data_IF_032981209435
#
_entry.id   IF_032981209435
#
_cell.length_a   1.000
_cell.length_b   1.000
_cell.length_c   1.000
_cell.angle_alpha   90.00
_cell.angle_beta   90.00
_cell.angle_gamma   90.00
#
_symmetry.space_group_name_H-M   'P 1'
#
loop_
_entity.id
_entity.type
_entity.pdbx_description
1 polymer ?
#
# COMPACT_ATOMS: atom_id res chain seq x y z
N UNK A 1 22.94 -57.79 -4.34
CA UNK A 1 21.72 -56.44 -4.43
C UNK A 1 20.87 -56.91 -3.78
N UNK A 2 20.09 -56.29 -2.47
CA UNK A 2 19.05 -56.44 -1.83
C UNK A 2 18.13 -55.10 -1.87
N UNK A 3 17.15 -55.38 -2.33
CA UNK A 3 16.02 -54.67 -2.69
C UNK A 3 15.75 -53.57 -1.24
N UNK A 4 15.59 -52.87 -1.18
CA UNK A 4 14.61 -51.72 -0.32
C UNK A 4 13.34 -52.31 -0.49
N UNK A 5 12.61 -53.12 0.94
CA UNK A 5 11.28 -53.01 0.64
C UNK A 5 11.41 -51.47 1.25
N UNK A 6 10.11 -50.63 0.63
CA UNK A 6 9.32 -49.86 0.93
C UNK A 6 7.95 -50.12 1.46
N UNK A 7 7.92 -50.11 3.27
CA UNK A 7 6.80 -50.69 3.39
C UNK A 7 5.97 -49.71 3.81
N UNK A 8 4.56 -49.24 2.59
CA UNK A 8 4.21 -48.49 2.87
C UNK A 8 3.06 -48.45 4.02
N UNK A 9 3.42 -48.21 5.21
CA UNK A 9 2.93 -48.41 6.72
C UNK A 9 1.88 -47.76 6.93
N UNK A 10 1.51 -46.96 6.31
CA UNK A 10 0.56 -45.94 5.90
C UNK A 10 -0.78 -46.70 6.32
N UNK A 11 -1.19 -48.32 6.66
CA UNK A 11 -2.45 -48.76 6.96
C UNK A 11 -2.61 -48.84 8.56
N UNK A 12 -1.35 -48.43 9.06
CA UNK A 12 -1.68 -48.73 10.69
C UNK A 12 -2.34 -47.66 11.39
N UNK A 13 -2.52 -45.80 10.40
CA UNK A 13 -2.93 -45.03 10.55
C UNK A 13 -4.45 -44.85 10.58
N UNK A 14 -5.46 -44.52 11.43
CA UNK A 14 -6.58 -44.44 11.65
C UNK A 14 -6.73 -43.43 10.65
N UNK A 15 -8.41 -43.08 9.61
CA UNK A 15 -8.40 -41.89 8.48
C UNK A 15 -8.69 -40.91 9.21
N UNK A 16 -9.01 -40.80 10.32
CA UNK A 16 -8.91 -39.24 10.80
C UNK A 16 -7.81 -39.16 11.79
N UNK A 17 -6.90 -39.80 11.50
CA UNK A 17 -5.69 -39.40 12.39
C UNK A 17 -5.03 -37.97 12.49
N UNK A 18 -5.68 -37.33 11.23
CA UNK A 18 -4.67 -36.09 11.40
C UNK A 18 -5.84 -35.18 12.14
N UNK A 19 -6.93 -35.05 12.42
CA UNK A 19 -8.36 -33.99 13.19
C UNK A 19 -7.99 -35.22 14.46
N UNK A 20 -7.24 -35.39 15.35
CA UNK A 20 -6.90 -36.05 16.77
C UNK A 20 -6.25 -34.49 17.63
N UNK A 21 -7.46 -34.41 18.87
CA UNK A 21 -6.96 -33.79 19.46
C UNK A 21 -7.57 -34.03 21.37
N UNK A 22 -7.31 -33.29 21.94
CA UNK A 22 -6.80 -33.81 23.15
C UNK A 22 -6.92 -34.29 23.84
N UNK A 23 -7.69 -35.89 24.78
CA UNK A 23 -7.54 -37.19 25.06
C UNK A 23 -6.94 -37.76 23.62
N UNK A 24 -7.95 -37.38 22.95
CA UNK A 24 -7.97 -39.04 21.43
C UNK A 24 -6.84 -38.57 20.83
N UNK A 25 -5.78 -37.85 20.73
CA UNK A 25 -4.42 -37.33 20.29
C UNK A 25 -3.56 -38.32 21.64
N UNK A 26 -3.65 -38.04 22.86
CA UNK A 26 -3.36 -38.93 23.85
C UNK A 26 -3.05 -40.57 23.93
N UNK A 27 -3.91 -40.43 23.38
CA UNK A 27 -4.49 -41.94 23.61
C UNK A 27 -3.97 -43.04 22.40
N UNK A 28 -3.97 -41.99 21.07
CA UNK A 28 -3.83 -42.51 19.93
C UNK A 28 -1.79 -42.25 20.28
N UNK A 29 -1.21 -41.15 20.37
CA UNK A 29 0.36 -41.50 20.85
C UNK A 29 0.79 -42.18 21.73
N UNK A 30 -0.27 -42.79 22.56
CA UNK A 30 -0.03 -43.54 24.21
C UNK A 30 0.20 -45.25 23.54
N UNK A 31 -0.80 -45.54 22.16
CA UNK A 31 -0.73 -46.81 21.90
C UNK A 31 0.35 -46.65 20.29
N UNK A 32 0.43 -46.09 19.87
CA UNK A 32 1.91 -45.74 18.95
C UNK A 32 3.47 -46.18 19.28
N UNK A 33 3.64 -45.27 20.40
CA UNK A 33 4.85 -44.73 20.61
C UNK A 33 5.25 -45.12 22.74
N UNK A 34 4.03 -45.38 23.01
CA UNK A 34 3.99 -45.64 24.33
C UNK A 34 3.75 -44.54 25.50
N UNK A 35 3.58 -45.06 26.97
CA UNK A 35 3.05 -43.72 27.87
C UNK A 35 3.96 -43.09 28.01
N UNK A 36 5.33 -42.90 27.96
CA UNK A 36 6.63 -42.11 28.15
C UNK A 36 6.57 -40.52 26.98
N UNK A 37 6.57 -41.15 26.09
CA UNK A 37 6.26 -40.13 25.00
C UNK A 37 5.15 -39.11 25.59
N UNK A 38 3.59 -39.87 25.46
CA UNK A 38 2.69 -39.33 25.67
C UNK A 38 2.63 -38.19 26.95
N UNK A 39 3.41 -38.70 28.00
CA UNK A 39 3.83 -37.54 29.28
C UNK A 39 4.38 -36.13 29.04
N UNK A 40 5.66 -36.54 27.85
CA UNK A 40 6.43 -35.44 27.37
C UNK A 40 5.34 -34.53 26.37
N UNK A 41 4.60 -35.09 25.81
CA UNK A 41 3.73 -34.24 24.97
C UNK A 41 2.68 -33.67 26.26
N UNK A 42 2.02 -34.20 26.98
CA UNK A 42 1.19 -33.32 27.75
C UNK A 42 2.05 -32.47 28.68
N UNK A 43 2.93 -32.74 29.18
CA UNK A 43 3.61 -31.15 30.09
C UNK A 43 4.04 -30.38 29.10
N UNK A 44 4.00 -30.44 27.58
CA UNK A 44 4.35 -29.15 27.19
C UNK A 44 2.88 -28.44 26.61
N UNK A 45 1.52 -29.55 26.54
CA UNK A 45 0.72 -29.00 26.37
C UNK A 45 0.28 -29.03 24.71
N UNK A 46 1.27 -30.05 24.15
CA UNK A 46 1.03 -30.57 22.70
C UNK A 46 -0.09 -31.51 22.67
N UNK A 47 -1.27 -31.20 23.01
CA UNK A 47 -2.77 -31.90 22.57
C UNK A 47 -3.15 -31.99 20.91
N UNK A 48 -2.71 -31.63 20.16
CA UNK A 48 -3.41 -32.21 18.51
C UNK A 48 -1.74 -32.22 17.79
N UNK A 49 -2.25 -33.01 16.67
CA UNK A 49 -1.74 -33.97 15.82
C UNK A 49 -1.06 -32.27 14.83
N UNK A 50 -1.95 -31.12 14.83
CA UNK A 50 -1.54 -30.26 14.29
C UNK A 50 -0.48 -29.80 15.15
N UNK A 51 -0.12 -29.05 16.55
CA UNK A 51 0.70 -28.54 17.06
C UNK A 51 2.10 -29.53 17.15
N UNK A 52 1.81 -30.94 17.10
CA UNK A 52 3.02 -31.87 17.37
C UNK A 52 3.41 -31.84 16.23
N UNK A 53 2.89 -31.34 14.92
CA UNK A 53 3.78 -31.37 13.41
C UNK A 53 4.72 -29.60 13.67
N UNK A 54 4.56 -28.77 14.19
CA UNK A 54 5.14 -27.96 14.12
C UNK A 54 6.08 -27.51 15.16
N UNK A 55 6.14 -28.22 15.70
CA UNK A 55 7.35 -28.59 17.00
C UNK A 55 8.56 -29.50 16.43
N UNK A 56 9.57 -28.38 16.60
CA UNK A 56 10.86 -28.44 16.01
C UNK A 56 11.27 -29.98 17.00
N UNK A 57 11.63 -29.46 18.35
CA UNK A 57 12.27 -30.48 19.11
C UNK A 57 11.47 -30.28 20.55
N UNK A 58 10.71 -31.60 20.76
CA UNK A 58 10.13 -31.81 22.04
C UNK A 58 10.95 -32.14 23.32
N UNK A 59 12.27 -32.25 23.20
CA UNK A 59 13.27 -32.70 23.91
C UNK A 59 14.12 -31.55 24.21
N UNK A 60 14.04 -30.51 23.65
CA UNK A 60 14.54 -29.16 24.19
C UNK A 60 14.39 -28.63 25.68
N UNK A 61 12.98 -29.03 26.14
CA UNK A 61 12.39 -28.63 27.29
C UNK A 61 13.00 -29.19 28.45
N UNK A 62 13.49 -30.49 28.32
CA UNK A 62 15.01 -30.94 29.40
C UNK A 62 16.16 -30.34 29.92
N UNK A 63 16.55 -29.45 28.99
CA UNK A 63 17.17 -28.43 29.34
C UNK A 63 17.10 -27.80 30.37
N UNK A 64 16.06 -27.29 30.69
CA UNK A 64 15.81 -26.41 31.80
C UNK A 64 15.48 -27.42 32.97
N UNK A 65 16.10 -26.58 34.50
CA UNK A 65 15.49 -27.38 35.55
C UNK A 65 14.25 -26.80 35.98
N UNK A 66 13.62 -27.87 36.42
CA UNK A 66 12.37 -27.75 37.05
C UNK A 66 11.88 -28.86 37.79
N UNK A 67 11.36 -28.75 38.64
CA UNK A 67 10.83 -30.06 39.93
C UNK A 67 10.07 -31.08 39.02
N UNK A 68 9.17 -30.82 38.41
CA UNK A 68 8.07 -31.48 37.42
C UNK A 68 8.77 -32.18 36.36
N UNK A 69 10.28 -31.70 36.30
CA UNK A 69 10.47 -32.15 34.68
C UNK A 69 11.43 -33.70 35.63
N UNK A 70 12.05 -33.75 36.50
CA UNK A 70 12.82 -34.16 37.61
C UNK A 70 12.57 -35.66 37.38
N UNK A 71 11.60 -35.91 37.65
CA UNK A 71 10.94 -37.81 38.01
C UNK A 71 11.09 -38.01 36.54
N UNK A 72 10.37 -37.45 35.32
CA UNK A 72 10.49 -37.38 34.08
C UNK A 72 11.63 -38.02 33.21
N UNK A 73 12.86 -36.66 33.82
CA UNK A 73 13.92 -36.84 33.40
C UNK A 73 14.83 -38.47 33.75
N UNK A 74 14.56 -38.70 35.03
CA UNK A 74 14.95 -40.29 35.71
C UNK A 74 14.90 -41.14 34.61
N UNK A 75 13.32 -41.33 33.68
CA UNK A 75 12.81 -41.77 33.10
C UNK A 75 13.44 -42.04 31.50
N UNK A 76 13.14 -40.78 31.31
CA UNK A 76 13.39 -40.67 29.67
C UNK A 76 15.02 -40.78 29.26
N UNK A 77 16.03 -40.19 29.96
CA UNK A 77 17.22 -39.99 30.10
C UNK A 77 18.39 -40.42 30.98
N UNK A 78 19.43 -39.83 30.92
CA UNK A 78 20.58 -39.81 31.62
C UNK A 78 21.41 -38.37 31.57
N UNK A 79 21.96 -38.39 33.05
CA UNK A 79 22.87 -36.86 32.49
C UNK A 79 23.80 -37.76 32.51
N UNK A 80 24.80 -36.62 31.48
CA UNK A 80 25.88 -36.68 31.34
C UNK A 80 26.78 -36.56 31.76
N UNK A 81 28.22 -36.93 32.14
CA UNK A 81 28.88 -35.44 33.17
C UNK A 81 29.60 -34.21 32.89
N UNK A 82 29.14 -34.18 31.71
CA UNK A 82 29.47 -32.53 31.08
C UNK A 82 27.85 -31.46 31.71
N UNK A 83 27.22 -31.83 32.52
CA UNK A 83 26.03 -31.13 32.91
C UNK A 83 25.16 -31.20 32.25
N UNK A 84 25.15 -31.88 30.56
CA UNK A 84 23.99 -31.96 29.48
C UNK A 84 23.25 -33.18 30.03
N UNK A 85 21.82 -32.97 29.60
CA UNK A 85 21.02 -34.38 29.98
C UNK A 85 20.77 -34.76 28.66
N UNK A 86 21.11 -36.09 28.21
CA UNK A 86 20.55 -36.99 26.93
C UNK A 86 19.59 -38.30 27.36
N UNK A 87 18.75 -37.45 25.89
CA UNK A 87 17.30 -38.51 25.52
C UNK A 87 17.85 -39.64 25.49
N UNK A 88 17.01 -40.89 25.53
CA UNK A 88 17.51 -42.05 25.06
C UNK A 88 16.93 -42.70 23.80
N UNK A 89 17.93 -42.95 23.08
CA UNK A 89 18.19 -43.28 21.87
C UNK A 89 16.30 -43.74 21.32
N UNK A 90 15.97 -44.67 21.85
CA UNK A 90 14.82 -45.14 21.64
C UNK A 90 13.48 -44.76 22.09
N UNK A 91 13.34 -43.48 22.45
CA UNK A 91 12.75 -42.61 22.73
C UNK A 91 12.73 -41.32 21.65
N UNK A 92 13.74 -41.10 21.13
CA UNK A 92 14.36 -40.24 19.90
C UNK A 92 13.85 -41.28 18.69
N UNK A 93 13.50 -42.11 18.58
CA UNK A 93 13.67 -42.91 17.18
C UNK A 93 12.38 -42.89 17.26
N UNK A 94 11.25 -43.26 18.26
CA UNK A 94 9.81 -43.69 18.63
C UNK A 94 9.51 -41.95 17.72
N UNK A 95 9.70 -40.73 18.48
CA UNK A 95 9.22 -39.53 18.10
C UNK A 95 9.79 -39.34 16.74
N UNK A 96 10.62 -39.75 16.02
CA UNK A 96 11.16 -39.29 14.64
C UNK A 96 10.10 -40.42 13.81
N UNK A 97 10.03 -41.33 13.90
CA UNK A 97 8.81 -42.47 13.35
C UNK A 97 7.78 -41.86 13.35
N UNK A 98 7.43 -41.55 14.83
CA UNK A 98 5.68 -41.21 14.32
C UNK A 98 5.52 -39.72 13.74
N UNK A 99 6.71 -38.84 13.98
CA UNK A 99 6.67 -37.49 12.90
C UNK A 99 6.65 -37.86 11.68
N UNK A 100 7.60 -38.67 11.24
CA UNK A 100 7.57 -39.45 9.82
C UNK A 100 5.92 -40.00 9.22
N UNK A 101 5.74 -40.43 10.11
CA UNK A 101 4.31 -41.09 9.53
C UNK A 101 3.45 -40.32 9.58
N UNK A 102 2.80 -39.60 10.62
CA UNK A 102 1.98 -38.25 9.98
C UNK A 102 2.41 -37.41 9.32
N UNK A 103 3.60 -36.72 9.16
CA UNK A 103 4.13 -36.41 7.72
C UNK A 103 3.80 -36.58 6.59
N UNK A 104 3.91 -38.11 6.43
CA UNK A 104 3.73 -39.29 5.13
C UNK A 104 2.00 -39.05 5.34
N UNK A 105 1.46 -39.31 6.01
CA UNK A 105 -0.01 -38.85 5.58
C UNK A 105 -0.61 -37.87 5.62
N UNK A 106 -0.56 -36.81 6.41
CA UNK A 106 -0.44 -35.31 5.83
C UNK A 106 -0.07 -35.17 4.36
N UNK A 107 0.71 -35.15 3.55
CA UNK A 107 1.62 -35.48 2.46
C UNK A 107 0.64 -35.65 1.82
N UNK A 108 0.02 -37.12 2.07
CA UNK A 108 -1.09 -38.09 1.25
C UNK A 108 -2.50 -37.21 1.21
N UNK A 109 -2.63 -36.56 2.26
CA UNK A 109 -4.22 -36.18 2.23
C UNK A 109 -3.62 -34.32 1.10
N UNK A 110 -3.23 -34.17 1.84
CA UNK A 110 -2.58 -32.79 0.22
C UNK A 110 -2.78 -33.19 -1.25
N UNK A 111 -1.67 -34.79 -1.23
CA UNK A 111 -1.76 -35.49 -2.85
C UNK A 111 -3.24 -35.69 -2.82
N UNK A 112 -4.19 -36.21 -2.27
CA UNK A 112 -5.10 -36.61 -2.85
C UNK A 112 -6.55 -35.42 -2.52
N UNK A 113 -6.45 -34.43 -2.07
CA UNK A 113 -7.07 -33.09 -1.82
C UNK A 113 -6.77 -32.23 -3.13
N UNK A 114 -5.62 -32.45 -3.71
CA UNK A 114 -5.14 -31.73 -4.68
C UNK A 114 -5.16 -32.08 -6.01
N UNK A 115 -5.69 -33.35 -6.15
CA UNK A 115 -6.74 -33.59 -7.70
C UNK A 115 -7.37 -32.93 -8.29
N UNK A 116 -8.65 -31.91 -7.93
CA UNK A 116 -8.96 -30.90 -8.12
C UNK A 116 -8.66 -29.65 -7.76
N UNK A 117 -7.65 -29.16 -7.18
CA UNK A 117 -6.82 -28.03 -7.13
C UNK A 117 -5.79 -28.00 -7.99
N UNK A 118 -5.17 -29.06 -8.36
CA UNK A 118 -3.67 -28.72 -9.39
C UNK A 118 -4.03 -28.50 -10.46
N UNK A 119 -5.57 -29.44 -11.11
CA UNK A 119 -5.91 -29.22 -12.45
C UNK A 119 -5.87 -28.24 -12.49
N UNK A 120 -6.78 -26.86 -11.64
CA UNK A 120 -7.03 -25.91 -11.52
C UNK A 120 -6.16 -24.91 -11.66
N UNK A 121 -5.03 -24.97 -10.75
CA UNK A 121 -3.48 -24.48 -11.15
C UNK A 121 -3.11 -24.48 -12.29
N UNK A 122 -2.86 -25.68 -12.63
CA UNK A 122 -2.33 -26.42 -13.79
C UNK A 122 -2.68 -25.19 -15.15
N UNK A 123 -4.09 -25.33 -15.16
CA UNK A 123 -5.15 -24.71 -15.79
C UNK A 123 -5.02 -22.93 -15.94
N UNK A 124 -4.54 -22.52 -14.67
CA UNK A 124 -4.33 -21.18 -14.23
C UNK A 124 -3.24 -20.57 -14.96
N UNK A 125 -2.00 -21.74 -14.26
CA UNK A 125 -0.69 -21.33 -14.79
C UNK A 125 -0.95 -21.26 -16.26
N UNK A 126 -1.03 -21.95 -17.23
CA UNK A 126 -1.68 -22.20 -18.63
C UNK A 126 -1.77 -21.06 -18.71
N UNK A 127 -2.96 -20.51 -18.43
CA UNK A 127 -3.66 -18.93 -19.06
C UNK A 127 -3.29 -17.65 -18.34
N UNK A 128 -2.28 -17.92 -17.32
CA UNK A 128 -1.70 -16.33 -16.62
C UNK A 128 0.32 -16.98 -16.82
N UNK A 129 0.64 -16.70 -17.96
CA UNK A 129 2.02 -17.20 -18.11
C UNK A 129 2.95 -16.21 -17.47
N UNK A 130 2.66 -15.07 -16.57
CA UNK A 130 3.19 -13.65 -15.93
C UNK A 130 3.06 -14.30 -14.81
N UNK A 131 2.38 -15.31 -14.18
CA UNK A 131 2.39 -16.13 -13.06
C UNK A 131 3.70 -17.07 -13.13
N UNK A 132 3.31 -17.96 -13.84
CA UNK A 132 4.48 -19.00 -13.64
C UNK A 132 5.90 -18.51 -13.96
N UNK A 133 6.20 -16.95 -14.75
CA UNK A 133 7.46 -16.84 -14.66
C UNK A 133 7.51 -15.99 -13.21
N UNK A 134 6.77 -15.50 -12.67
CA UNK A 134 7.43 -14.92 -11.58
C UNK A 134 7.42 -15.94 -9.83
N UNK A 135 6.43 -17.13 -10.31
CA UNK A 135 6.70 -18.27 -9.48
C UNK A 135 8.28 -18.73 -9.67
N UNK A 136 8.84 -18.84 -10.55
CA UNK A 136 10.26 -19.33 -11.21
C UNK A 136 11.01 -19.08 -11.44
N UNK A 137 10.66 -17.47 -11.18
CA UNK A 137 11.81 -15.86 -10.79
C UNK A 137 12.07 -16.38 -8.92
N UNK A 138 10.64 -16.91 -8.37
CA UNK A 138 11.15 -16.92 -6.90
C UNK A 138 12.01 -17.78 -6.37
N UNK A 139 11.56 -19.80 -6.93
CA UNK A 139 11.93 -20.94 -7.00
C UNK A 139 13.45 -20.69 -7.59
N UNK A 140 14.00 -20.23 -8.54
CA UNK A 140 15.29 -20.09 -8.72
C UNK A 140 16.39 -18.99 -8.48
N UNK A 141 15.84 -18.13 -7.33
CA UNK A 141 16.49 -17.06 -6.36
C UNK A 141 16.94 -17.91 -4.99
N UNK A 142 17.43 -18.64 -4.80
CA UNK A 142 18.09 -20.07 -3.18
C UNK A 142 18.48 -18.41 -2.16
N UNK A 143 17.93 -17.16 -2.10
CA UNK A 143 18.06 -16.26 -1.74
C UNK A 143 17.72 -15.97 -0.03
N UNK A 144 18.65 -15.92 0.52
CA UNK A 144 18.82 -15.51 2.22
C UNK A 144 17.11 -14.68 2.52
N UNK A 145 16.23 -15.56 2.93
CA UNK A 145 15.00 -15.00 3.61
C UNK A 145 14.38 -13.47 4.08
N UNK A 146 15.59 -12.56 4.28
CA UNK A 146 15.11 -10.98 4.37
C UNK A 146 14.56 -10.19 3.35
N UNK A 147 15.48 -10.48 2.08
CA UNK A 147 15.35 -9.18 1.32
C UNK A 147 14.14 -9.27 0.25
N UNK A 148 13.24 -10.80 0.61
CA UNK A 148 12.17 -10.65 -0.17
C UNK A 148 10.83 -10.92 0.25
N UNK A 149 10.40 -10.51 1.73
CA UNK A 149 9.43 -10.58 3.04
C UNK A 149 8.44 -10.35 2.17
N UNK A 150 8.33 -9.45 1.43
CA UNK A 150 7.23 -8.59 0.56
C UNK A 150 6.62 -9.54 -0.83
N UNK A 151 7.72 -9.81 -1.38
CA UNK A 151 8.00 -10.87 -2.57
C UNK A 151 7.30 -12.08 -2.13
N UNK A 152 7.27 -12.72 -0.98
CA UNK A 152 6.99 -14.32 0.01
C UNK A 152 5.56 -13.83 0.27
N UNK A 153 5.55 -12.74 0.72
CA UNK A 153 3.72 -12.50 1.35
C UNK A 153 3.13 -12.34 0.28
N UNK A 154 3.60 -11.69 -1.14
CA UNK A 154 2.75 -11.49 -2.23
C UNK A 154 1.96 -12.96 -2.80
N UNK A 155 3.30 -13.84 -2.97
CA UNK A 155 3.29 -15.21 -3.78
C UNK A 155 1.99 -15.75 -3.04
N UNK A 156 2.58 -15.94 -1.71
CA UNK A 156 1.81 -16.62 -0.77
C UNK A 156 0.15 -16.00 -0.62
N UNK A 157 0.20 -15.23 -0.81
CA UNK A 157 -1.31 -14.52 -0.79
C UNK A 157 -2.15 -14.91 -1.94
N UNK A 158 -1.25 -15.06 -3.11
CA UNK A 158 -1.92 -15.27 -4.38
C UNK A 158 -2.37 -17.31 -4.28
N UNK A 159 -1.20 -17.40 -4.26
CA UNK A 159 -1.54 -19.27 -3.59
C UNK A 159 -2.74 -19.57 -2.74
N UNK A 160 -2.72 -19.03 -1.81
CA UNK A 160 -3.65 -19.32 -1.01
C UNK A 160 -5.12 -18.47 -1.26
N UNK A 161 -5.16 -17.34 -2.15
CA UNK A 161 -6.34 -16.86 -3.26
C UNK A 161 -6.79 -17.90 -3.65
N UNK A 162 -5.47 -18.28 -4.72
CA UNK A 162 -6.60 -18.77 -5.96
C UNK A 162 -6.83 -20.62 -5.39
N UNK A 163 -5.72 -20.77 -4.15
CA UNK A 163 -7.19 -22.74 -3.75
C UNK A 163 -8.15 -22.10 -3.16
N UNK A 164 -8.88 -20.79 -2.92
CA UNK A 164 -10.21 -20.70 -2.21
C UNK A 164 -11.32 -21.27 -3.58
N UNK A 165 -12.22 -21.49 -3.73
CA UNK A 165 -13.21 -22.01 -4.38
C UNK A 165 -13.88 -20.67 -4.85
N UNK A 166 -14.23 -19.97 -4.49
CA UNK A 166 -14.59 -18.21 -4.25
C UNK A 166 -13.99 -17.42 -4.31
N UNK A 167 -13.92 -15.90 -4.86
CA UNK A 167 -13.46 -14.99 -5.15
C UNK A 167 -13.41 -13.93 -4.22
N UNK A 168 -14.76 -14.07 -3.54
CA UNK A 168 -15.33 -13.21 -2.46
C UNK A 168 -14.75 -13.53 -1.12
N UNK A 169 -14.56 -14.87 -0.69
CA UNK A 169 -13.08 -15.19 0.02
C UNK A 169 -12.28 -14.54 0.22
N UNK A 170 -11.16 -13.98 -0.90
CA UNK A 170 -10.12 -13.41 -1.09
C UNK A 170 -9.57 -12.33 0.61
N UNK A 171 -8.69 -13.02 1.09
CA UNK A 171 -8.18 -12.49 2.12
C UNK A 171 -6.89 -11.55 1.64
N UNK A 172 -6.44 -10.41 2.06
CA UNK A 172 -5.41 -9.57 1.93
C UNK A 172 -4.74 -9.05 3.11
N UNK A 173 -3.27 -9.73 3.45
CA UNK A 173 -2.42 -8.62 4.46
C UNK A 173 -2.56 -6.92 4.10
N UNK A 174 -2.34 -6.46 5.29
CA UNK A 174 -2.28 -5.18 5.95
C UNK A 174 -0.84 -4.77 4.80
N UNK A 175 -0.16 -5.11 4.61
CA UNK A 175 0.96 -4.63 3.94
C UNK A 175 1.03 -4.60 2.39
N UNK A 176 -0.09 -5.45 2.15
CA UNK A 176 -0.23 -5.95 0.63
C UNK A 176 -1.57 -4.97 0.31
N UNK A 177 -2.68 -4.51 1.37
CA UNK A 177 -3.68 -3.49 0.91
C UNK A 177 -2.58 -2.49 0.69
N UNK A 178 -2.23 -1.48 1.81
CA UNK A 178 -1.33 -0.51 1.54
C UNK A 178 -0.26 -0.30 0.39
N UNK A 179 0.27 -1.47 -0.43
CA UNK A 179 0.90 -1.46 -1.71
C UNK A 179 -0.57 -1.42 -2.63
N UNK A 180 -1.65 -1.93 -2.53
CA UNK A 180 -2.46 -2.39 -3.73
C UNK A 180 -3.11 -0.85 -3.77
N UNK A 181 -3.55 0.20 -2.45
CA UNK A 181 -3.42 1.42 -2.34
C UNK A 181 -2.71 2.44 -3.20
N UNK A 182 -1.22 2.14 -2.76
CA UNK A 182 -0.32 3.50 -3.46
C UNK A 182 -0.34 3.20 -5.03
N UNK A 183 0.02 1.54 -4.95
CA UNK A 183 -0.40 1.34 -6.88
C UNK A 183 -1.56 1.82 -7.36
N UNK A 184 -2.64 1.98 -7.12
CA UNK A 184 -3.73 2.48 -7.62
C UNK A 184 -3.92 3.99 -7.37
N UNK A 185 -3.50 4.54 -6.01
CA UNK A 185 -2.80 6.28 -6.89
C UNK A 185 -1.80 6.84 -7.78
N UNK A 186 -1.30 6.11 -7.43
CA UNK A 186 0.47 6.16 -8.04
C UNK A 186 0.32 6.08 -9.92
N UNK A 187 -0.12 4.83 -9.92
CA UNK A 187 -0.21 4.24 -11.21
C UNK A 187 -2.04 4.43 -11.82
N UNK A 188 -2.68 4.73 -11.06
CA UNK A 188 -4.10 5.21 -11.54
C UNK A 188 -4.77 3.83 -11.90
N UNK A 189 -6.29 3.80 -11.95
CA UNK A 189 -7.19 3.11 -12.27
C UNK A 189 -6.89 1.74 -13.30
N UNK A 190 -6.25 2.29 -14.53
CA UNK A 190 -6.11 1.43 -15.36
C UNK A 190 -4.67 0.47 -14.88
N UNK A 191 -3.65 0.96 -14.78
CA UNK A 191 -2.91 0.20 -13.90
C UNK A 191 -3.10 -0.78 -13.19
N UNK A 192 -3.71 -0.40 -11.57
CA UNK A 192 -4.32 -1.26 -11.03
C UNK A 192 -5.02 -2.12 -11.77
N UNK A 193 -5.86 -2.03 -12.65
CA UNK A 193 -7.02 -3.18 -13.08
C UNK A 193 -5.93 -4.10 -13.80
N UNK A 194 -5.34 -3.49 -14.83
CA UNK A 194 -4.03 -4.46 -15.70
C UNK A 194 -3.56 -5.22 -14.76
N UNK A 195 -2.95 -4.73 -13.69
CA UNK A 195 -2.10 -5.92 -12.62
C UNK A 195 -2.93 -6.93 -12.32
N UNK A 196 -4.23 -6.42 -11.53
CA UNK A 196 -5.17 -7.50 -10.86
C UNK A 196 -5.68 -8.86 -11.92
N UNK A 197 -5.77 -8.12 -13.08
CA UNK A 197 -6.80 -9.19 -14.18
C UNK A 197 -5.64 -9.90 -14.93
N UNK A 198 -4.32 -9.83 -14.61
CA UNK A 198 -3.13 -10.40 -15.12
C UNK A 198 -3.07 -11.63 -13.86
N UNK A 199 -2.65 -11.14 -12.53
CA UNK A 199 -2.28 -11.77 -11.62
C UNK A 199 -3.59 -11.93 -10.60
N UNK A 200 -4.60 -12.98 -10.65
CA UNK A 200 -5.72 -13.16 -10.43
C UNK A 200 -5.34 -13.60 -8.89
N UNK A 201 -6.16 -13.04 -8.04
CA UNK A 201 -5.87 -13.30 -6.45
C UNK A 201 -4.86 -12.41 -6.22
N UNK A 202 -4.16 -11.59 -6.79
CA UNK A 202 -3.33 -10.60 -6.13
C UNK A 202 -3.52 -9.52 -4.99
N UNK A 203 -4.50 -8.83 -6.02
CA UNK A 203 -4.81 -7.39 -5.24
C UNK A 203 -6.38 -7.50 -5.29
N UNK A 204 -6.57 -7.03 -3.94
CA UNK A 204 -8.12 -6.28 -4.10
C UNK A 204 -9.06 -6.15 -5.16
N UNK A 205 -10.28 -5.63 -5.24
CA UNK A 205 -10.81 -5.37 -5.89
C UNK A 205 -11.21 -3.86 -6.08
N UNK A 206 -11.98 -3.23 -6.74
CA UNK A 206 -11.95 -1.85 -6.91
C UNK A 206 -12.93 -1.45 -5.19
N UNK A 207 -13.96 -1.71 -5.40
CA UNK A 207 -14.88 -1.07 -4.16
C UNK A 207 -13.60 -1.42 -2.96
N UNK A 208 -13.55 -2.22 -2.65
CA UNK A 208 -12.58 -2.69 -1.40
C UNK A 208 -11.18 -1.42 -1.51
N UNK A 209 -11.02 -1.18 -2.64
CA UNK A 209 -9.71 -0.04 -2.62
C UNK A 209 -9.99 1.44 -2.35
N UNK A 210 -11.80 1.45 -2.79
CA UNK A 210 -12.48 2.73 -2.38
C UNK A 210 -12.92 2.66 -0.95
N UNK A 211 -13.02 1.77 -0.58
CA UNK A 211 -13.69 1.31 1.03
C UNK A 211 -12.34 1.70 1.91
N UNK A 212 -11.08 1.14 1.02
CA UNK A 212 -9.94 1.27 2.24
C UNK A 212 -9.34 2.93 2.01
N UNK A 213 -9.92 3.37 0.88
CA UNK A 213 -9.22 4.96 0.58
C UNK A 213 -10.43 5.49 1.69
N UNK A 214 -11.40 5.43 1.60
CA UNK A 214 -12.33 6.24 2.67
C UNK A 214 -12.33 5.94 3.39
N UNK A 215 -11.96 4.81 4.35
CA UNK A 215 -11.79 4.72 5.73
C UNK A 215 -10.74 4.99 6.26
N UNK A 216 -9.21 5.53 5.09
CA UNK A 216 -8.65 5.71 5.71
C UNK A 216 -8.15 7.55 5.28
N UNK A 217 -8.89 8.09 4.84
CA UNK A 217 -10.15 9.72 4.31
C UNK A 217 -10.39 10.01 5.99
N UNK A 218 -9.89 10.42 6.64
CA UNK A 218 -10.23 12.14 6.58
C UNK A 218 -10.31 12.43 5.52
N UNK A 219 -11.54 12.72 4.93
CA UNK A 219 -12.03 13.61 3.68
C UNK A 219 -10.83 13.97 3.11
N UNK A 220 -10.22 13.70 2.26
CA UNK A 220 -9.24 14.34 1.31
C UNK A 220 -10.08 15.26 0.22
N UNK A 221 -10.71 16.36 0.76
CA UNK A 221 -10.91 17.50 -0.18
C UNK A 221 -10.25 18.37 -1.00
N UNK A 222 -10.49 17.86 -2.27
CA UNK A 222 -9.48 18.55 -3.35
C UNK A 222 -9.65 20.03 -3.25
N UNK A 223 -7.84 20.60 -3.23
CA UNK A 223 -7.87 21.85 -2.88
C UNK A 223 -7.45 22.44 -1.96
N UNK A 224 -7.83 21.44 -0.76
CA UNK A 224 -7.63 21.49 0.90
C UNK A 224 -6.46 21.03 1.44
N UNK A 225 -5.46 21.72 1.69
CA UNK A 225 -3.95 21.47 1.87
C UNK A 225 -3.49 21.20 3.62
N UNK A 226 -3.31 20.40 3.84
CA UNK A 226 -2.72 19.82 5.09
C UNK A 226 -1.81 20.07 5.52
N UNK A 227 -1.38 21.39 5.65
CA UNK A 227 -0.17 21.92 6.08
C UNK A 227 0.28 21.71 7.36
N UNK A 228 -1.11 21.44 8.20
CA UNK A 228 -0.94 21.34 9.78
C UNK A 228 -0.45 20.12 10.21
N UNK A 229 -1.28 19.10 9.34
CA UNK A 229 -0.94 17.38 9.49
C UNK A 229 0.64 17.40 9.32
N UNK A 230 1.03 17.90 7.98
CA UNK A 230 2.48 17.87 7.67
C UNK A 230 3.34 18.31 8.65
N UNK A 231 3.04 19.34 9.23
CA UNK A 231 3.80 20.09 10.26
C UNK A 231 3.78 19.47 11.36
N UNK A 232 3.45 18.76 11.82
CA UNK A 232 2.74 17.71 12.98
C UNK A 232 3.77 16.61 12.68
N UNK A 233 3.53 15.82 11.63
CA UNK A 233 4.27 14.69 11.51
C UNK A 233 6.13 14.81 11.07
N UNK A 234 6.54 16.33 10.82
CA UNK A 234 7.96 16.45 10.55
C UNK A 234 8.41 16.96 12.08
N UNK A 235 7.62 17.76 12.68
CA UNK A 235 7.63 17.86 13.85
C UNK A 235 7.87 16.52 15.10
N UNK A 236 7.45 15.20 14.77
CA UNK A 236 7.44 13.99 15.19
C UNK A 236 9.01 13.73 14.89
N UNK A 237 9.81 14.12 13.50
CA UNK A 237 11.22 13.71 13.95
C UNK A 237 12.32 15.08 14.08
N UNK A 238 11.68 15.85 14.07
CA UNK A 238 12.46 16.94 15.14
C UNK A 238 13.30 17.74 13.57
N UNK A 239 12.64 17.41 12.49
CA UNK A 239 13.37 18.18 11.24
C UNK A 239 12.88 19.83 11.08
N UNK A 240 14.04 20.74 11.03
CA UNK A 240 13.41 22.04 10.36
C UNK A 240 12.66 21.63 9.26
N UNK A 241 11.39 22.41 8.78
CA UNK A 241 11.18 22.59 7.46
C UNK A 241 10.75 23.94 7.00
N UNK A 242 11.46 24.01 5.64
CA UNK A 242 11.12 25.48 4.93
C UNK A 242 9.70 25.10 3.98
N UNK A 243 8.46 25.65 3.57
CA UNK A 243 8.21 25.31 2.82
C UNK A 243 8.14 26.30 1.24
N UNK A 244 8.75 25.36 0.84
CA UNK A 244 8.72 25.61 -0.76
C UNK A 244 7.94 25.54 -1.49
N UNK A 245 7.25 26.28 -2.13
CA UNK A 245 6.26 26.13 -3.14
C UNK A 245 7.60 26.51 -4.28
N UNK A 246 7.32 25.43 -5.00
CA UNK A 246 8.40 25.63 -6.46
C UNK A 246 7.47 26.89 -7.82
N UNK A 247 7.97 27.08 -8.64
CA UNK A 247 7.94 27.91 -9.78
C UNK A 247 6.40 28.45 -10.17
N UNK A 248 5.46 26.97 -10.19
CA UNK A 248 4.21 26.79 -10.21
C UNK A 248 3.20 28.42 -10.07
N UNK A 249 3.47 29.33 -9.54
CA UNK A 249 2.90 30.52 -9.57
C UNK A 249 3.18 31.61 -10.54
N UNK A 250 4.12 31.45 -11.01
CA UNK A 250 4.51 32.51 -11.99
C UNK A 250 3.97 31.59 -13.38
N UNK A 251 3.37 30.27 -13.32
CA UNK A 251 3.34 29.26 -14.46
C UNK A 251 1.50 29.18 -14.15
N UNK A 252 1.10 28.97 -13.23
CA UNK A 252 -0.12 29.25 -13.38
C UNK A 252 -1.17 30.55 -13.83
N UNK A 253 -0.11 32.04 -12.80
CA UNK A 253 -0.41 33.46 -13.52
C UNK A 253 -0.43 33.21 -14.98
N UNK A 254 0.25 33.02 -15.49
CA UNK A 254 1.10 32.81 -16.84
C UNK A 254 -0.68 32.43 -17.96
N UNK A 255 -1.16 31.29 -17.41
CA UNK A 255 -1.83 30.41 -17.45
C UNK A 255 -3.13 30.59 -17.85
N UNK A 256 -3.41 31.59 -16.56
CA UNK A 256 -5.00 32.02 -16.54
C UNK A 256 -4.66 33.75 -17.67
N UNK A 257 -3.76 34.49 -17.59
CA UNK A 257 -3.29 35.29 -18.79
C UNK A 257 -3.26 34.71 -20.22
N UNK A 258 -3.41 33.86 -20.22
CA UNK A 258 -3.08 33.11 -21.67
C UNK A 258 -4.78 32.67 -22.42
N UNK A 259 -5.09 32.56 -21.48
CA UNK A 259 -6.62 32.04 -21.02
C UNK A 259 -7.64 32.88 -21.37
N UNK A 260 -7.26 34.69 -20.12
CA UNK A 260 -7.89 35.28 -20.93
C UNK A 260 -7.86 36.24 -22.12
N UNK A 261 -7.11 36.13 -23.18
CA UNK A 261 -6.41 36.94 -24.12
C UNK A 261 -6.54 35.56 -25.26
N UNK A 262 -7.11 34.46 -24.97
CA UNK A 262 -7.54 33.17 -25.73
C UNK A 262 -8.69 33.56 -26.30
N UNK A 263 -9.17 33.60 -28.16
CA UNK A 263 -10.14 33.86 -28.40
C UNK A 263 -11.34 32.64 -28.57
N UNK A 264 -10.65 31.81 -27.90
CA UNK A 264 -11.61 30.39 -28.39
C UNK A 264 -12.02 30.21 -26.89
N UNK A 265 -11.47 31.14 -25.42
CA UNK A 265 -11.99 30.82 -24.08
C UNK A 265 -13.33 31.47 -23.81
N UNK A 266 -14.36 30.93 -23.57
CA UNK A 266 -15.40 31.68 -22.64
C UNK A 266 -14.65 31.69 -21.25
N UNK A 267 -14.99 33.03 -20.62
CA UNK A 267 -14.53 32.63 -19.26
C UNK A 267 -15.64 33.64 -18.32
N UNK A 268 -16.06 33.21 -17.16
CA UNK A 268 -17.09 33.67 -16.22
C UNK A 268 -16.91 33.68 -15.13
N UNK A 269 -17.26 34.76 -14.14
CA UNK A 269 -16.91 34.06 -12.64
C UNK A 269 -18.60 34.73 -12.41
N UNK A 270 -19.58 33.81 -11.70
CA UNK A 270 -20.86 33.59 -11.59
C UNK A 270 -21.91 34.15 -12.78
N UNK A 271 -22.45 34.60 -12.56
CA UNK A 271 -23.21 35.74 -13.63
C UNK A 271 -22.53 36.76 -15.11
N UNK A 272 -21.55 37.01 -14.21
CA UNK A 272 -20.37 37.96 -15.38
C UNK A 272 -19.73 37.45 -16.04
N UNK A 273 -19.22 38.22 -17.29
CA UNK A 273 -18.65 37.70 -18.27
C UNK A 273 -17.23 38.49 -18.64
N UNK A 274 -16.03 37.77 -18.77
CA UNK A 274 -14.50 38.06 -18.49
C UNK A 274 -14.35 37.97 -20.13
N UNK A 275 -13.68 39.29 -20.35
CA UNK A 275 -13.24 39.64 -21.93
C UNK A 275 -11.95 40.33 -21.82
N UNK A 276 -10.94 39.87 -23.08
CA UNK A 276 -9.94 41.19 -23.28
C UNK A 276 -10.64 42.57 -23.47
N UNK A 277 -11.66 42.14 -24.43
CA UNK A 277 -12.13 43.27 -24.89
C UNK A 277 -11.88 44.70 -24.14
N UNK A 278 -12.26 44.66 -22.73
CA UNK A 278 -12.03 45.57 -21.60
C UNK A 278 -10.74 46.36 -21.24
N UNK A 279 -9.66 45.41 -21.92
CA UNK A 279 -8.35 45.62 -21.88
C UNK A 279 -7.94 46.45 -23.17
N UNK A 280 -8.24 46.06 -24.34
CA UNK A 280 -8.26 46.07 -24.96
C UNK A 280 -8.79 48.25 -25.91
N UNK A 281 -9.90 48.27 -25.09
CA UNK A 281 -10.44 49.66 -24.83
C UNK A 281 -9.79 50.62 -23.96
N UNK A 282 -9.29 50.04 -23.23
CA UNK A 282 -7.90 51.05 -22.66
C UNK A 282 -6.85 51.75 -23.26
N UNK A 283 -6.69 50.47 -24.16
CA UNK A 283 -5.65 50.93 -25.14
C UNK A 283 -5.84 51.51 -26.45
N UNK A 284 -7.43 51.95 -26.69
CA UNK A 284 -8.18 52.28 -28.03
C UNK A 284 -8.94 53.34 -27.53
N UNK A 285 -8.76 54.08 -26.14
CA UNK A 285 -9.44 55.34 -25.88
C UNK A 285 -8.42 56.16 -26.23
N UNK A 286 -8.53 57.48 -26.63
CA UNK A 286 -7.75 58.36 -27.58
C UNK A 286 -7.75 59.31 -26.14
N UNK A 287 -8.78 58.81 -24.92
CA UNK A 287 -8.83 60.26 -23.90
C UNK A 287 -7.55 59.56 -22.95
N UNK A 288 -7.21 58.73 -22.92
CA UNK A 288 -6.09 57.87 -22.03
C UNK A 288 -4.80 57.24 -22.93
N UNK A 289 -3.70 57.96 -21.98
CA UNK A 289 -2.86 58.27 -22.89
C UNK A 289 -1.76 56.68 -22.16
N UNK A 290 -0.70 56.22 -22.86
CA UNK A 290 -0.04 55.00 -22.27
C UNK A 290 0.36 55.08 -21.02
N UNK A 291 0.71 56.69 -20.40
CA UNK A 291 1.17 56.74 -18.90
C UNK A 291 0.03 56.84 -18.05
N UNK A 292 -1.03 56.76 -18.46
CA UNK A 292 -2.17 55.97 -17.45
C UNK A 292 -2.28 54.54 -16.85
N UNK A 293 -2.02 54.31 -17.75
CA UNK A 293 -2.63 52.26 -18.14
C UNK A 293 -1.27 51.61 -17.77
N UNK A 294 -0.07 52.02 -18.61
CA UNK A 294 1.25 51.64 -18.37
C UNK A 294 1.62 50.18 -19.82
N UNK A 295 0.23 49.92 -20.61
CA UNK A 295 -0.18 48.43 -21.63
C UNK A 295 0.63 49.09 -22.74
N UNK A 296 1.20 47.86 -23.43
CA UNK A 296 0.95 47.98 -24.82
C UNK A 296 0.38 46.99 -25.69
N UNK A 297 0.03 47.23 -26.82
CA UNK A 297 -0.78 46.13 -27.99
C UNK A 297 0.28 44.61 -27.60
N UNK A 298 1.63 44.55 -27.54
CA UNK A 298 2.02 43.72 -27.05
C UNK A 298 1.89 42.50 -25.88
N UNK A 299 1.17 43.63 -25.04
CA UNK A 299 0.97 42.79 -23.72
C UNK A 299 -0.53 41.89 -23.83
N UNK A 300 -1.36 42.70 -24.56
CA UNK A 300 -2.53 41.60 -24.99
C UNK A 300 -2.18 40.37 -25.98
N UNK A 301 -0.71 40.60 -26.52
CA UNK A 301 -0.45 39.48 -27.86
C UNK A 301 -0.19 38.06 -27.08
N UNK A 302 -0.70 37.19 -28.00
CA UNK A 302 -0.34 35.51 -27.58
C UNK A 302 0.73 35.02 -28.54
N UNK A 303 1.56 35.88 -28.70
CA UNK A 303 3.19 35.45 -29.48
C UNK A 303 3.70 34.23 -28.54
N UNK A 304 4.18 35.49 -27.15
CA UNK A 304 4.86 35.11 -26.35
C UNK A 304 3.66 34.33 -25.13
N UNK A 305 3.37 32.67 -24.78
CA UNK A 305 2.75 32.29 -23.73
C UNK A 305 3.57 32.09 -22.25
N UNK A 306 4.94 32.22 -22.39
CA UNK A 306 5.58 32.36 -21.06
C UNK A 306 5.92 33.78 -20.48
N UNK A 307 5.59 34.98 -21.14
CA UNK A 307 5.58 36.13 -20.60
C UNK A 307 5.11 36.67 -19.22
N UNK A 308 5.35 36.29 -18.54
CA UNK A 308 5.03 36.45 -17.17
C UNK A 308 5.03 38.36 -16.71
N UNK A 309 5.52 39.27 -17.47
CA UNK A 309 5.69 40.51 -17.19
C UNK A 309 4.62 41.25 -18.01
N UNK A 310 4.06 40.66 -18.77
CA UNK A 310 2.93 40.74 -19.44
C UNK A 310 1.25 40.98 -18.68
N UNK A 311 1.65 39.88 -17.68
CA UNK A 311 0.84 39.26 -16.39
C UNK A 311 0.86 40.24 -15.16
N UNK A 312 2.15 40.88 -14.96
CA UNK A 312 2.18 42.02 -14.00
C UNK A 312 1.70 43.19 -14.82
N UNK A 313 1.95 43.79 -15.79
CA UNK A 313 1.33 45.03 -16.55
C UNK A 313 -0.51 45.29 -16.45
N UNK A 314 -0.73 43.67 -16.87
CA UNK A 314 -2.34 44.07 -17.28
C UNK A 314 -2.75 43.85 -15.84
N UNK A 315 -2.34 43.59 -14.92
CA UNK A 315 -3.01 43.33 -13.48
C UNK A 315 -2.34 44.75 -12.73
N UNK A 316 -1.32 45.58 -13.08
CA UNK A 316 -1.10 46.60 -11.98
C UNK A 316 -2.34 47.52 -11.41
N UNK A 317 -1.94 48.45 -10.44
CA UNK A 317 -3.00 49.09 -9.47
C UNK A 317 -3.71 49.83 -10.75
N UNK A 318 -2.90 50.59 -11.79
CA UNK A 318 -3.08 51.49 -13.25
C UNK A 318 -4.39 50.97 -13.28
N UNK A 319 -3.90 49.69 -14.00
CA UNK A 319 -5.08 48.90 -14.84
C UNK A 319 -6.43 48.93 -14.34
N UNK A 320 -6.13 48.13 -12.91
CA UNK A 320 -7.40 48.16 -12.31
C UNK A 320 -8.25 48.89 -12.02
N UNK A 321 -7.60 50.04 -11.56
CA UNK A 321 -8.16 51.54 -11.47
C UNK A 321 -8.98 52.17 -12.31
N UNK A 322 -8.39 51.87 -13.60
CA UNK A 322 -9.22 52.49 -15.00
C UNK A 322 -9.98 51.64 -15.26
N UNK A 323 -10.12 50.23 -15.24
CA UNK A 323 -11.23 49.73 -15.45
C UNK A 323 -12.20 49.90 -14.77
N UNK A 324 -13.42 50.69 -15.66
CA UNK A 324 -14.74 51.01 -14.85
C UNK A 324 -15.45 49.88 -14.12
N UNK A 325 -15.92 50.23 -13.07
CA UNK A 325 -16.58 49.27 -12.21
C UNK A 325 -18.23 48.98 -12.64
N UNK A 326 -18.58 49.14 -13.67
CA UNK A 326 -20.03 48.75 -14.23
C UNK A 326 -19.99 47.48 -14.27
N UNK A 327 -21.55 46.65 -14.64
CA UNK A 327 -21.98 45.14 -14.65
C UNK A 327 -21.64 44.62 -15.63
N UNK A 328 -21.07 45.31 -16.63
CA UNK A 328 -19.96 44.35 -17.92
C UNK A 328 -18.63 44.27 -17.71
N UNK A 329 -17.98 44.97 -16.91
CA UNK A 329 -17.03 44.99 -16.86
C UNK A 329 -16.25 44.66 -15.38
N UNK A 330 -17.49 44.58 -14.69
CA UNK A 330 -17.01 43.71 -12.96
C UNK A 330 -16.16 42.62 -12.87
N UNK A 331 -16.77 41.59 -13.99
CA UNK A 331 -15.98 39.88 -14.18
C UNK A 331 -14.52 40.33 -14.65
N UNK A 332 -14.14 40.75 -15.16
CA UNK A 332 -12.98 41.28 -16.10
C UNK A 332 -12.11 42.26 -15.22
N UNK A 333 -12.60 42.83 -13.96
CA UNK A 333 -11.95 43.64 -12.66
C UNK A 333 -11.68 42.68 -11.74
N UNK A 334 -12.49 41.29 -11.28
CA UNK A 334 -12.60 41.08 -10.38
C UNK A 334 -11.44 39.59 -11.04
N UNK A 335 -11.21 39.38 -12.04
CA UNK A 335 -10.30 38.39 -12.71
C UNK A 335 -8.99 38.91 -12.74
N UNK A 336 -8.79 40.03 -13.16
CA UNK A 336 -7.47 40.79 -13.15
C UNK A 336 -7.19 41.00 -11.78
N UNK A 337 -8.12 40.98 -10.51
CA UNK A 337 -8.36 41.12 -9.13
C UNK A 337 -7.57 40.40 -8.26
N UNK A 338 -7.83 39.02 -9.03
CA UNK A 338 -7.43 37.51 -8.67
C UNK A 338 -6.35 37.10 -9.21
N UNK A 339 -5.51 37.53 -10.05
CA UNK A 339 -4.51 36.95 -10.53
C UNK A 339 -3.77 38.20 -9.97
N UNK A 340 -3.66 39.28 -9.44
CA UNK A 340 -2.69 40.41 -9.06
C UNK A 340 -2.57 39.73 -7.32
N UNK A 341 -3.86 39.60 -6.79
CA UNK A 341 -3.56 38.92 -5.76
C UNK A 341 -2.92 37.69 -5.51
N UNK A 342 -2.48 36.15 -6.90
CA UNK A 342 -2.06 35.42 -6.86
C UNK A 342 -0.55 35.61 -6.81
N UNK A 343 -0.44 36.90 -7.55
CA UNK A 343 1.09 37.43 -7.99
C UNK A 343 1.72 37.99 -6.42
N UNK A 344 0.81 38.49 -5.89
CA UNK A 344 1.34 39.60 -4.49
C UNK A 344 1.66 38.43 -3.61
N UNK A 345 0.72 37.33 -3.13
CA UNK A 345 0.51 36.23 -2.30
C UNK A 345 1.78 35.31 -2.45
N UNK A 346 2.45 35.02 -3.93
CA UNK A 346 3.50 33.63 -3.92
C UNK A 346 4.41 34.37 -4.36
N UNK A 347 4.67 35.28 -5.56
CA UNK A 347 5.83 35.83 -6.11
C UNK A 347 6.77 36.75 -5.19
N UNK A 348 5.54 37.93 -4.49
CA UNK A 348 6.24 39.29 -4.34
C UNK A 348 7.23 38.97 -3.08
N UNK A 349 8.66 39.14 -2.74
CA UNK A 349 9.47 38.90 -2.24
C UNK A 349 9.28 39.75 -0.48
N UNK A 350 8.82 41.17 -0.69
CA UNK A 350 8.63 41.93 0.02
C UNK A 350 7.37 41.91 0.98
N UNK A 351 6.55 41.22 1.30
CA UNK A 351 5.47 41.08 1.87
C UNK A 351 5.37 39.96 3.06
N UNK A 352 4.94 40.49 3.91
CA UNK A 352 4.98 39.83 5.45
C UNK A 352 4.08 38.90 4.97
N UNK A 353 4.65 37.74 6.40
CA UNK A 353 3.95 36.37 6.18
C UNK A 353 2.13 36.38 6.59
N UNK A 354 1.95 37.73 7.54
CA UNK A 354 0.50 37.78 7.97
C UNK A 354 -0.47 38.32 6.27
N UNK A 355 0.31 39.30 5.88
CA UNK A 355 -0.57 40.10 4.67
C UNK A 355 -0.66 39.03 3.89
N UNK A 356 0.82 38.40 3.42
CA UNK A 356 0.29 37.11 2.46
C UNK A 356 -0.59 35.89 2.96
N UNK A 357 -0.54 35.66 3.97
CA UNK A 357 -2.23 34.89 4.09
C UNK A 357 -3.63 35.71 4.19
N UNK A 358 -3.39 36.67 4.11
CA UNK A 358 -4.75 37.73 4.19
C UNK A 358 -4.81 37.36 2.33
N UNK A 359 -3.87 37.86 1.80
CA UNK A 359 -4.33 37.72 0.73
C UNK A 359 -4.58 36.44 0.04
N UNK A 360 -3.76 35.12 0.66
CA UNK A 360 -4.45 34.08 0.02
C UNK A 360 -5.76 33.48 0.54
N UNK A 361 -6.49 33.98 1.12
CA UNK A 361 -7.35 33.70 2.12
C UNK A 361 -8.36 34.66 1.56
N UNK A 362 -8.55 35.60 1.50
CA UNK A 362 -8.74 36.69 0.21
C UNK A 362 -9.42 36.38 -0.95
N UNK A 363 -8.24 35.24 -1.57
CA UNK A 363 -8.54 35.48 -2.98
C UNK A 363 -9.08 34.08 -3.16
N UNK A 364 -9.01 33.21 -2.54
CA UNK A 364 -9.75 31.93 -1.87
C UNK A 364 -11.28 31.90 -1.63
N UNK A 365 -11.58 33.30 -1.49
CA UNK A 365 -12.69 33.98 -0.58
C UNK A 365 -14.14 34.40 -2.31
N UNK A 366 -13.20 35.02 -3.44
CA UNK A 366 -13.79 35.92 -4.64
C UNK A 366 -14.01 34.37 -5.56
#
# INVERSE_FOLDING_TARGET
MAAAVSIDDNSRLPENVLELEGDDFYRFTKSMSGALLTEVLKIQDIDSVFIFLQTSDIFEIFQHDSTILRDLKSKIGFDSNDSTFQVKLGLKLQYEYLSKLLKSKSDQKYTKSSSLTFEKIDILLRKHPILLSLLNFYENENTTNDQHEFLSLFINTITKNLSLSNTSRYRYDDKLKSFAVCLYILGGKTTYEFVRLNLPGSLPNLTTIHSLIQNNDDNLTEGKFRFNKMAKYLNTFGVQYTYCAEDYATHLVTKLRNRLLSATAALQVGDKCITMKHLQQLLDNEEMIRLDHGLTQSDLKLTDRQNFRSCLRITSCDVLNLIVRDDNSSGTYMYLKLIKLIITSYIEPTISIEERMFQLHYSGSL
#
